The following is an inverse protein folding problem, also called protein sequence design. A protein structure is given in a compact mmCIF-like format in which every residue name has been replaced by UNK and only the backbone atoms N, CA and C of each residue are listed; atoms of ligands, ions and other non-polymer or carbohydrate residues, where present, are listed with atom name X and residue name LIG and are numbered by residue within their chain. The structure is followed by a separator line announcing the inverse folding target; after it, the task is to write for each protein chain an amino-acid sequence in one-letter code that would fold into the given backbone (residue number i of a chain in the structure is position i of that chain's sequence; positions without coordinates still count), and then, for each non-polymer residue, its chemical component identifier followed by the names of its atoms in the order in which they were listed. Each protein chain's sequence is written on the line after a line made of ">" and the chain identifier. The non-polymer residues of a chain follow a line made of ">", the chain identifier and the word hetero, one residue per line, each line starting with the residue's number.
data_IF_415376980425
#
_entry.id   IF_415376980425
#
_cell.length_a   1.000
_cell.length_b   1.000
_cell.length_c   1.000
_cell.angle_alpha   90.00
_cell.angle_beta   90.00
_cell.angle_gamma   90.00
#
_symmetry.space_group_name_H-M   'P 1'
#
loop_
_entity.id
_entity.type
_entity.pdbx_description
1 polymer ?
#
# COMPACT_ATOMS: atom_id res chain seq x y z
N UNK A 1 5.60 -25.32 -32.40
CA UNK A 1 5.23 -24.60 -32.35
C UNK A 1 4.66 -23.84 -30.89
N UNK A 2 5.29 -23.86 -29.75
CA UNK A 2 4.62 -23.95 -28.37
C UNK A 2 3.85 -22.09 -28.33
N UNK A 3 2.48 -22.50 -27.97
CA UNK A 3 1.91 -21.34 -27.36
C UNK A 3 1.07 -21.84 -26.10
N UNK A 4 1.55 -21.59 -25.06
CA UNK A 4 1.91 -20.68 -24.37
C UNK A 4 0.31 -20.83 -23.46
N UNK A 5 0.42 -21.29 -22.12
CA UNK A 5 -0.37 -21.33 -21.17
C UNK A 5 -1.07 -20.24 -20.85
N UNK A 6 -2.49 -20.52 -21.45
CA UNK A 6 -3.56 -19.36 -20.87
C UNK A 6 -3.69 -19.69 -19.27
N UNK A 7 -3.31 -18.27 -19.00
CA UNK A 7 -3.85 -18.11 -17.59
C UNK A 7 -5.40 -17.72 -17.45
N UNK A 8 -6.10 -18.52 -17.29
CA UNK A 8 -7.99 -18.35 -16.63
C UNK A 8 -7.54 -18.10 -15.37
N UNK A 9 -8.26 -16.61 -14.85
CA UNK A 9 -8.37 -16.79 -13.11
C UNK A 9 -9.87 -16.81 -13.40
N UNK A 10 -10.07 -18.29 -13.16
CA UNK A 10 -11.32 -18.54 -12.54
C UNK A 10 -10.90 -18.39 -10.98
N UNK A 11 -10.11 -17.56 -10.34
CA UNK A 11 -10.64 -16.99 -8.89
C UNK A 11 -11.51 -15.43 -8.66
N UNK A 12 -12.87 -15.38 -8.33
CA UNK A 12 -13.20 -14.56 -7.54
C UNK A 12 -12.97 -15.23 -5.82
N UNK A 13 -12.03 -15.38 -5.20
CA UNK A 13 -12.19 -15.64 -3.82
C UNK A 13 -12.52 -13.94 -3.11
N UNK A 14 -13.66 -14.58 -2.95
CA UNK A 14 -15.03 -13.78 -2.22
C UNK A 14 -16.21 -14.31 -2.30
N UNK A 15 -15.94 -15.57 -1.67
CA UNK A 15 -17.69 -15.91 -1.44
C UNK A 15 -18.37 -16.01 -2.51
N UNK A 16 -18.71 -17.38 -3.13
CA UNK A 16 -19.70 -17.61 -3.89
C UNK A 16 -20.94 -16.93 -3.51
N UNK A 17 -21.07 -16.12 -4.32
CA UNK A 17 -22.50 -16.07 -4.32
C UNK A 17 -23.01 -15.08 -5.87
N UNK A 18 -22.81 -16.36 -6.79
CA UNK A 18 -23.42 -16.25 -8.17
C UNK A 18 -24.65 -16.87 -7.76
N UNK A 19 -25.85 -15.51 -7.45
CA UNK A 19 -27.07 -15.52 -7.31
C UNK A 19 -27.60 -15.78 -8.42
N UNK A 20 -29.14 -16.29 -8.41
CA UNK A 20 -30.23 -16.79 -9.03
C UNK A 20 -30.02 -15.59 -10.00
N UNK A 21 -29.97 -15.90 -11.41
CA UNK A 21 -30.28 -15.13 -12.63
C UNK A 21 -29.00 -14.75 -13.41
N UNK A 22 -27.80 -14.93 -12.42
CA UNK A 22 -26.25 -14.62 -13.38
C UNK A 22 -25.56 -15.90 -13.55
N UNK A 23 -25.93 -16.64 -15.06
CA UNK A 23 -24.93 -17.41 -15.53
C UNK A 23 -23.91 -17.26 -15.52
N UNK A 24 -23.20 -16.16 -15.90
CA UNK A 24 -22.08 -15.44 -16.40
C UNK A 24 -21.92 -14.20 -16.55
N UNK A 25 -20.33 -13.66 -16.34
CA UNK A 25 -20.07 -12.58 -15.93
C UNK A 25 -18.24 -12.55 -16.69
N UNK A 26 -18.49 -11.19 -17.56
CA UNK A 26 -16.77 -11.26 -17.92
C UNK A 26 -16.22 -9.95 -17.87
N UNK A 27 -15.59 -9.41 -17.40
CA UNK A 27 -14.72 -8.24 -16.91
C UNK A 27 -13.35 -8.32 -17.81
N UNK A 28 -13.33 -6.90 -18.02
CA UNK A 28 -12.12 -6.59 -18.94
C UNK A 28 -11.66 -7.71 -20.42
N UNK A 29 -12.87 -8.65 -20.69
CA UNK A 29 -12.60 -9.19 -21.88
C UNK A 29 -14.22 -10.01 -21.98
N UNK A 30 -14.64 -10.66 -23.00
CA UNK A 30 -15.90 -10.87 -23.80
C UNK A 30 -15.66 -12.33 -23.71
N UNK A 31 -17.14 -13.13 -24.39
CA UNK A 31 -17.01 -14.77 -24.27
C UNK A 31 -17.25 -14.58 -25.95
N UNK A 32 -16.95 -13.18 -26.89
CA UNK A 32 -16.56 -13.63 -27.90
C UNK A 32 -15.36 -13.90 -28.20
N UNK A 33 -14.69 -14.69 -29.23
CA UNK A 33 -13.12 -14.89 -29.31
C UNK A 33 -12.85 -13.86 -29.97
N UNK A 34 -13.85 -13.05 -30.94
CA UNK A 34 -13.17 -12.41 -32.24
C UNK A 34 -13.21 -10.28 -31.43
N UNK A 35 -13.59 -10.44 -29.84
CA UNK A 35 -13.34 -9.54 -29.23
C UNK A 35 -12.29 -9.35 -28.36
N UNK A 36 -11.70 -8.45 -28.73
CA UNK A 36 -10.15 -7.64 -28.17
C UNK A 36 -10.25 -7.70 -26.59
N UNK A 37 -10.01 -7.94 -25.51
CA UNK A 37 -10.05 -7.54 -24.14
C UNK A 37 -9.49 -6.27 -24.17
N UNK A 38 -10.04 -5.70 -22.94
CA UNK A 38 -10.18 -4.22 -22.21
C UNK A 38 -8.50 -3.98 -22.11
N UNK A 39 -7.63 -3.52 -22.54
CA UNK A 39 -6.32 -2.61 -22.12
C UNK A 39 -6.32 -1.75 -21.13
N UNK A 40 -6.69 -2.06 -19.34
CA UNK A 40 -6.72 -0.60 -18.83
C UNK A 40 -6.66 -1.08 -17.60
N UNK A 41 -6.93 -0.38 -16.90
CA UNK A 41 -7.57 -0.41 -14.89
C UNK A 41 -8.85 -0.84 -15.36
N UNK A 42 -9.56 -1.46 -14.71
CA UNK A 42 -11.00 -1.26 -13.70
C UNK A 42 -10.84 -1.88 -12.59
N UNK A 43 -11.52 -0.69 -12.01
CA UNK A 43 -11.60 -0.34 -10.33
C UNK A 43 -13.66 -0.05 -10.29
N UNK A 44 -13.41 -0.55 -8.95
CA UNK A 44 -14.59 -0.18 -7.86
C UNK A 44 -16.16 -0.56 -8.92
N UNK A 45 -16.09 -1.52 -9.63
CA UNK A 45 -16.99 -2.30 -9.68
C UNK A 45 -17.79 -2.95 -9.30
N UNK A 46 -19.29 -2.61 -8.61
CA UNK A 46 -20.28 -2.57 -7.73
C UNK A 46 -21.08 -3.60 -9.18
N UNK A 47 -21.91 -4.48 -8.30
CA UNK A 47 -22.95 -4.67 -8.77
C UNK A 47 -24.28 -5.05 -8.11
N UNK A 48 -25.57 -4.15 -8.24
CA UNK A 48 -26.85 -4.30 -7.71
C UNK A 48 -27.33 -5.13 -7.90
N UNK A 49 -28.46 -6.01 -6.91
CA UNK A 49 -29.47 -6.71 -7.80
C UNK A 49 -30.91 -6.07 -7.24
N UNK A 50 -30.49 -4.82 -7.30
CA UNK A 50 -31.88 -3.80 -6.96
C UNK A 50 -31.86 -2.72 -7.83
N UNK A 51 -32.62 -2.10 -8.80
CA UNK A 51 -32.45 -1.03 -9.60
C UNK A 51 -32.31 -0.01 -8.24
N UNK A 52 -31.39 0.96 -8.82
CA UNK A 52 -30.81 2.08 -8.43
C UNK A 52 -31.62 3.34 -8.79
N UNK A 53 -31.90 4.26 -7.64
CA UNK A 53 -32.61 5.67 -8.01
C UNK A 53 -31.36 6.89 -8.65
N UNK A 54 -31.83 7.27 -9.48
CA UNK A 54 -30.90 8.51 -9.56
C UNK A 54 -30.13 9.39 -8.51
N UNK A 55 -30.85 9.14 -7.02
CA UNK A 55 -30.06 10.00 -5.91
C UNK A 55 -29.42 8.97 -4.94
N UNK A 56 -29.46 7.40 -5.24
CA UNK A 56 -28.40 6.66 -5.09
C UNK A 56 -27.33 6.23 -5.55
N UNK A 57 -27.41 6.93 -6.94
CA UNK A 57 -26.38 6.62 -7.74
C UNK A 57 -25.77 8.17 -7.89
N UNK A 58 -26.24 9.04 -7.79
CA UNK A 58 -25.74 10.42 -7.60
C UNK A 58 -24.86 10.44 -5.98
N UNK A 59 -25.46 9.84 -4.97
CA UNK A 59 -24.68 9.82 -3.33
C UNK A 59 -23.58 8.30 -3.77
N UNK A 60 -23.63 7.45 -4.34
CA UNK A 60 -22.46 6.45 -4.87
C UNK A 60 -20.84 7.42 -5.18
N UNK A 61 -21.66 8.17 -6.74
CA UNK A 61 -20.72 8.65 -7.23
C UNK A 61 -20.31 9.72 -6.47
N UNK A 62 -20.83 10.94 -5.60
CA UNK A 62 -20.76 12.03 -5.01
C UNK A 62 -19.74 11.45 -3.73
N UNK A 63 -19.84 10.29 -3.64
CA UNK A 63 -19.13 9.78 -2.43
C UNK A 63 -17.84 8.68 -2.88
N UNK A 64 -17.86 8.40 -3.80
CA UNK A 64 -16.82 8.08 -4.22
C UNK A 64 -15.06 8.95 -4.03
N UNK A 65 -14.15 8.13 -3.36
CA UNK A 65 -12.89 8.74 -3.55
C UNK A 65 -12.58 8.07 -4.09
N UNK A 66 -11.29 8.62 -4.99
CA UNK A 66 -10.27 8.25 -5.73
C UNK A 66 -9.43 7.51 -4.97
N UNK A 67 -8.76 6.55 -5.10
CA UNK A 67 -7.58 5.36 -4.27
C UNK A 67 -6.58 6.19 -4.48
N UNK A 68 -6.46 6.80 -3.11
CA UNK A 68 -4.94 7.57 -2.64
C UNK A 68 -3.68 6.80 -3.13
N UNK A 69 -3.85 5.69 -4.19
CA UNK A 69 -2.74 5.20 -4.76
C UNK A 69 -1.62 6.22 -5.13
N UNK A 70 -0.21 5.45 -5.30
CA UNK A 70 1.06 6.45 -5.77
C UNK A 70 0.75 7.68 -6.89
N UNK A 71 0.00 7.01 -8.07
CA UNK A 71 -0.37 7.85 -9.07
C UNK A 71 -1.25 9.06 -8.96
N UNK A 72 -2.22 8.62 -7.89
CA UNK A 72 -3.03 9.88 -7.48
C UNK A 72 -2.29 10.12 -6.29
N UNK A 73 -1.21 10.50 -5.81
CA UNK A 73 -1.42 11.05 -4.80
C UNK A 73 0.50 11.97 -5.59
N UNK A 74 1.01 11.49 -6.56
CA UNK A 74 1.63 12.25 -7.66
C UNK A 74 1.06 13.45 -8.04
N UNK A 75 -0.51 12.93 -8.78
CA UNK A 75 -1.13 14.42 -8.93
C UNK A 75 -1.16 15.92 -8.67
N UNK A 76 -0.76 15.41 -6.82
CA UNK A 76 -0.10 16.72 -5.98
C UNK A 76 0.96 17.89 -6.34
N UNK A 77 1.63 16.77 -7.17
CA UNK A 77 2.86 17.39 -7.61
C UNK A 77 3.21 17.19 -9.00
N UNK A 78 2.21 17.56 -9.74
CA UNK A 78 2.65 17.98 -11.38
C UNK A 78 3.59 18.33 -12.32
N UNK A 79 4.30 19.12 -11.51
CA UNK A 79 5.96 19.67 -11.61
C UNK A 79 6.77 18.66 -11.30
N UNK A 80 6.55 17.42 -11.13
CA UNK A 80 8.06 16.48 -10.71
C UNK A 80 8.31 16.25 -11.85
N UNK A 81 9.51 16.24 -11.91
CA UNK A 81 10.41 15.73 -13.42
C UNK A 81 10.63 14.28 -13.52
N UNK A 82 10.77 13.69 -11.97
CA UNK A 82 11.26 12.32 -11.54
C UNK A 82 9.80 11.72 -10.59
N UNK A 83 9.30 10.80 -11.48
CA UNK A 83 7.83 10.06 -10.96
C UNK A 83 8.15 9.08 -10.28
N UNK A 84 9.40 8.50 -10.63
CA UNK A 84 9.59 7.05 -10.13
C UNK A 84 9.24 6.76 -8.25
N UNK A 85 8.85 5.68 -7.90
CA UNK A 85 8.71 4.83 -7.00
C UNK A 85 10.07 5.32 -6.02
N UNK A 86 11.61 4.75 -6.53
CA UNK A 86 12.28 4.83 -6.21
C UNK A 86 13.02 6.06 -6.51
N UNK A 87 12.93 7.01 -6.95
CA UNK A 87 13.20 8.23 -7.07
C UNK A 87 13.37 9.26 -5.76
N UNK A 88 14.29 9.91 -6.21
CA UNK A 88 14.60 10.80 -5.14
C UNK A 88 14.74 12.26 -5.88
N UNK A 89 13.39 12.52 -6.38
CA UNK A 89 13.64 14.03 -7.26
C UNK A 89 14.48 15.49 -6.35
N UNK A 90 14.31 15.57 -4.87
CA UNK A 90 14.68 16.29 -4.40
C UNK A 90 15.76 16.39 -3.71
N UNK A 91 16.88 15.02 -4.03
CA UNK A 91 18.33 14.62 -3.53
C UNK A 91 18.50 14.51 -2.19
N UNK A 92 17.32 14.62 -0.89
CA UNK A 92 17.69 14.65 0.24
C UNK A 92 17.89 13.19 0.77
N UNK A 93 18.04 11.98 0.30
CA UNK A 93 18.18 10.50 0.36
C UNK A 93 17.05 9.68 0.60
N UNK A 94 15.67 10.49 0.81
CA UNK A 94 14.53 9.86 1.06
C UNK A 94 13.65 9.35 -0.63
N UNK A 95 13.41 8.45 -0.31
CA UNK A 95 12.99 8.06 -1.74
C UNK A 95 11.38 8.32 -2.34
N UNK A 96 10.95 8.75 -3.35
CA UNK A 96 9.50 8.90 -3.26
C UNK A 96 8.44 8.40 -2.84
N UNK A 97 8.30 6.91 -3.11
CA UNK A 97 7.73 6.13 -2.95
C UNK A 97 7.66 5.87 -0.99
N UNK A 98 8.84 6.57 -0.16
CA UNK A 98 8.80 6.07 1.38
C UNK A 98 8.05 7.43 1.74
N UNK A 99 7.88 8.65 1.19
CA UNK A 99 7.88 9.75 1.43
C UNK A 99 5.93 9.50 0.90
N UNK A 100 5.52 8.83 0.26
CA UNK A 100 4.23 8.71 -0.09
C UNK A 100 3.58 7.62 0.99
N UNK A 101 4.34 6.69 1.44
CA UNK A 101 3.91 6.04 2.64
C UNK A 101 3.73 7.03 4.09
N UNK A 102 4.96 7.68 3.68
CA UNK A 102 5.29 8.52 5.11
C UNK A 102 4.57 10.16 5.06
N UNK A 103 3.65 10.07 3.94
CA UNK A 103 3.15 11.97 3.98
C UNK A 103 4.14 12.69 4.04
N UNK A 104 5.36 12.70 3.34
CA UNK A 104 5.98 13.47 2.53
C UNK A 104 5.63 14.79 1.45
N UNK A 105 6.70 15.21 1.42
CA UNK A 105 6.79 16.18 0.22
C UNK A 105 7.99 15.92 -0.79
N UNK A 106 8.02 15.28 -2.22
CA UNK A 106 9.03 14.79 -3.00
C UNK A 106 9.85 16.64 -3.95
N UNK A 107 8.89 17.33 -3.25
CA UNK A 107 9.76 19.02 -3.70
C UNK A 107 10.25 19.29 -3.10
N UNK A 108 10.48 18.87 -1.38
CA UNK A 108 11.31 20.31 -0.80
C UNK A 108 12.05 19.12 0.33
N UNK A 109 13.74 18.95 0.00
CA UNK A 109 14.73 18.64 0.64
C UNK A 109 14.63 18.68 2.13
N UNK A 110 14.87 17.39 2.76
CA UNK A 110 14.75 17.54 4.30
C UNK A 110 13.88 17.49 5.13
N UNK A 111 13.17 16.57 4.72
CA UNK A 111 11.54 16.38 5.34
C UNK A 111 12.26 15.79 6.93
N UNK A 112 11.29 15.77 7.64
CA UNK A 112 11.23 15.15 8.85
C UNK A 112 10.50 13.79 9.32
N UNK A 113 10.09 13.20 8.02
CA UNK A 113 9.58 12.03 8.17
C UNK A 113 9.72 10.65 8.62
N UNK A 114 11.32 10.50 8.53
CA UNK A 114 11.69 9.55 8.69
C UNK A 114 11.70 8.52 10.34
N UNK A 115 11.42 7.31 10.52
CA UNK A 115 11.35 6.73 11.67
C UNK A 115 12.43 7.34 12.64
N UNK A 116 11.71 7.37 13.83
CA UNK A 116 12.85 8.27 15.27
C UNK A 116 12.77 7.25 16.32
N UNK A 117 13.97 7.10 16.42
CA UNK A 117 14.12 6.33 17.33
C UNK A 117 14.32 6.48 19.22
N UNK A 118 13.61 6.10 19.75
CA UNK A 118 13.62 6.07 21.68
C UNK A 118 14.89 4.58 21.75
N UNK A 119 15.55 4.64 22.19
CA UNK A 119 16.41 3.96 22.72
C UNK A 119 17.01 3.73 24.86
N UNK A 120 16.12 4.67 24.77
CA UNK A 120 16.29 4.61 26.53
C UNK A 120 15.67 3.33 26.80
N UNK A 121 16.01 2.85 28.25
CA UNK A 121 15.34 2.03 29.19
C UNK A 121 15.40 0.39 28.13
N UNK A 122 14.62 -0.27 28.17
CA UNK A 122 15.57 -1.75 27.76
C UNK A 122 15.09 -2.23 26.55
N UNK A 123 14.45 -1.36 25.80
CA UNK A 123 13.39 -1.72 24.30
C UNK A 123 14.67 -0.47 23.20
N UNK A 124 14.27 -0.84 22.12
CA UNK A 124 14.53 -0.16 21.50
C UNK A 124 13.48 0.42 20.52
N UNK A 125 13.01 1.37 20.70
CA UNK A 125 11.35 1.98 20.31
C UNK A 125 11.62 2.94 19.17
N UNK A 126 11.03 2.16 18.12
CA UNK A 126 11.05 3.21 16.64
C UNK A 126 9.08 3.69 16.50
N UNK A 127 9.08 5.38 16.13
CA UNK A 127 7.89 5.61 15.36
C UNK A 127 7.71 6.00 14.54
N UNK A 128 6.67 6.10 13.78
CA UNK A 128 6.49 7.27 12.64
C UNK A 128 5.47 7.46 12.46
N UNK A 129 5.07 8.12 11.68
CA UNK A 129 3.16 8.60 10.95
C UNK A 129 3.37 7.74 9.46
N UNK A 130 2.94 7.06 9.42
CA UNK A 130 2.13 6.25 8.00
C UNK A 130 0.59 7.28 7.20
N UNK A 131 0.45 7.51 5.81
CA UNK A 131 -0.39 7.13 5.11
C UNK A 131 -1.38 5.57 5.73
N UNK A 132 -2.60 5.88 5.65
CA UNK A 132 -3.40 4.69 6.24
C UNK A 132 -3.95 4.15 4.78
N UNK A 133 -3.85 5.36 3.83
CA UNK A 133 -4.51 4.97 2.00
C UNK A 133 -3.26 4.79 1.89
N UNK A 134 -1.84 4.85 1.84
CA UNK A 134 -0.84 4.17 1.23
C UNK A 134 -0.66 2.23 1.63
N UNK A 135 -1.34 2.22 2.79
CA UNK A 135 -1.33 0.80 3.09
C UNK A 135 -1.57 -0.19 2.04
N UNK A 136 -3.28 -0.50 1.15
CA UNK A 136 -3.59 -1.38 0.53
C UNK A 136 -2.75 -1.07 -1.05
N UNK A 137 -1.63 -0.01 -0.94
CA UNK A 137 -0.72 0.23 -2.35
C UNK A 137 0.47 -0.02 -2.15
N UNK A 138 0.76 -0.68 -1.05
CA UNK A 138 2.29 -0.74 -0.96
C UNK A 138 2.46 -1.93 -0.19
N UNK A 139 3.96 -2.57 -0.12
CA UNK A 139 4.39 -3.64 1.09
C UNK A 139 4.85 -2.77 1.96
N UNK A 140 4.37 -2.77 2.88
CA UNK A 140 5.25 -1.87 4.02
C UNK A 140 5.65 -3.17 5.41
N UNK A 141 7.41 -3.01 5.07
CA UNK A 141 7.94 -4.04 6.25
C UNK A 141 8.55 -3.19 7.30
N UNK A 142 8.41 -3.52 8.44
CA UNK A 142 9.54 -2.76 9.26
C UNK A 142 11.04 -4.25 9.32
N UNK A 143 12.16 -3.80 9.51
CA UNK A 143 13.09 -4.72 9.01
C UNK A 143 14.18 -4.70 10.22
N UNK A 144 14.32 -5.92 11.01
CA UNK A 144 15.73 -5.53 12.16
C UNK A 144 16.48 -6.59 11.98
N UNK A 145 17.32 -6.42 12.29
CA UNK A 145 18.68 -7.26 11.99
C UNK A 145 20.01 -6.93 13.01
N UNK A 146 20.89 -8.10 13.31
CA UNK A 146 22.32 -7.82 14.04
C UNK A 146 23.41 -7.28 13.13
N UNK A 147 22.73 -7.38 12.03
CA UNK A 147 23.95 -6.72 11.26
C UNK A 147 22.71 -6.42 9.79
N UNK A 148 23.62 -5.57 8.49
CA UNK A 148 23.19 -5.08 7.58
C UNK A 148 22.90 -6.17 6.48
N UNK A 149 22.69 -7.42 6.38
CA UNK A 149 22.37 -8.38 5.77
C UNK A 149 21.04 -9.60 5.97
N UNK A 150 21.04 -10.08 7.52
CA UNK A 150 20.46 -10.70 8.10
C UNK A 150 19.01 -9.72 8.45
N UNK A 151 18.52 -10.00 8.24
CA UNK A 151 16.77 -9.52 8.42
C UNK A 151 15.85 -10.14 8.92
N UNK A 152 14.66 -9.86 9.89
CA UNK A 152 13.82 -10.44 10.02
C UNK A 152 12.68 -9.41 9.75
N UNK A 153 11.35 -9.74 8.85
CA UNK A 153 10.31 -8.63 8.69
C UNK A 153 9.31 -9.04 9.60
N UNK A 154 8.94 -7.61 9.86
CA UNK A 154 7.54 -7.51 10.69
C UNK A 154 6.53 -6.43 9.37
N UNK A 155 6.18 -7.34 8.91
CA UNK A 155 4.92 -6.78 8.25
C UNK A 155 4.01 -5.98 8.99
N UNK A 156 3.95 -4.66 8.41
CA UNK A 156 2.99 -3.77 8.89
C UNK A 156 1.29 -3.51 8.23
N UNK A 157 1.00 -4.45 8.15
CA UNK A 157 -0.42 -4.95 6.98
C UNK A 157 -1.13 -5.15 8.45
N UNK A 158 -0.78 -5.91 9.53
CA UNK A 158 -1.88 -6.10 10.93
C UNK A 158 -0.79 -5.92 12.25
N UNK A 159 -1.30 -6.08 13.39
CA UNK A 159 -0.94 -6.16 14.71
C UNK A 159 -0.52 -7.39 15.16
N UNK A 160 -0.24 -8.56 14.07
CA UNK A 160 -0.21 -10.25 14.81
C UNK A 160 0.99 -10.20 15.39
N UNK A 161 1.90 -9.35 14.77
CA UNK A 161 3.30 -9.28 15.86
C UNK A 161 3.37 -8.38 17.31
N UNK A 162 3.62 -9.00 18.63
CA UNK A 162 3.50 -8.22 19.59
C UNK A 162 4.41 -7.43 19.61
N UNK A 163 5.46 -6.73 18.77
CA UNK A 163 6.15 -5.59 18.54
C UNK A 163 5.48 -4.95 17.92
N UNK A 164 4.27 -4.59 17.17
CA UNK A 164 3.93 -3.55 16.83
C UNK A 164 2.71 -3.36 17.46
N UNK A 165 2.30 -1.57 17.75
CA UNK A 165 0.96 -1.45 17.98
C UNK A 165 0.58 0.14 16.88
N UNK A 166 -0.17 0.23 16.60
CA UNK A 166 -0.90 1.39 15.29
C UNK A 166 -1.76 1.93 16.74
N UNK A 167 -1.42 3.73 16.34
CA UNK A 167 -2.73 4.45 16.75
C UNK A 167 -3.91 4.41 16.12
N UNK A 168 -4.74 5.26 16.39
CA UNK A 168 -6.55 5.60 15.64
C UNK A 168 -5.98 6.30 14.43
N UNK A 169 -6.64 6.13 12.99
CA UNK A 169 -6.22 7.16 11.99
C UNK A 169 -7.10 8.21 12.36
N UNK A 170 -6.51 9.17 12.34
CA UNK A 170 -6.95 10.97 12.43
C UNK A 170 -6.35 11.80 11.08
N UNK A 171 -7.52 11.57 10.08
CA UNK A 171 -6.78 12.59 9.22
C UNK A 171 -6.00 11.84 8.24
N UNK A 172 -6.89 10.69 8.19
CA UNK A 172 -5.79 9.71 6.66
C UNK A 172 -4.57 9.19 7.47
N UNK A 173 -3.63 9.67 8.52
CA UNK A 173 -2.82 9.44 9.15
C UNK A 173 -3.12 8.59 10.14
N UNK A 174 -1.44 7.43 10.14
CA UNK A 174 -1.79 6.74 11.53
C UNK A 174 -0.03 6.62 11.73
N UNK A 175 -0.39 7.06 13.32
CA UNK A 175 0.85 6.50 14.16
C UNK A 175 1.12 4.98 14.23
N UNK A 176 2.51 4.47 14.17
CA UNK A 176 2.84 3.17 14.28
C UNK A 176 4.15 3.27 15.20
N UNK A 177 4.45 2.37 16.00
CA UNK A 177 5.01 1.84 16.96
C UNK A 177 5.69 0.52 16.92
N UNK A 178 6.91 0.27 16.60
CA UNK A 178 7.86 -0.58 16.88
C UNK A 178 8.51 -0.51 18.15
N UNK A 179 8.55 -2.22 18.61
CA UNK A 179 9.39 -2.39 20.15
C UNK A 179 9.75 -3.33 20.32
N UNK A 180 11.35 -3.10 19.72
CA UNK A 180 12.50 -4.41 19.83
C UNK A 180 12.98 -4.29 20.96
N UNK A 181 13.02 -5.48 21.72
CA UNK A 181 14.15 -6.02 22.85
C UNK A 181 15.32 -5.65 22.58
N UNK A 182 16.06 -5.00 23.65
CA UNK A 182 17.51 -4.62 23.56
C UNK A 182 18.42 -6.26 23.51
N UNK A 183 17.64 -7.31 24.04
CA UNK A 183 17.83 -8.89 24.55
C UNK A 183 18.13 -9.45 22.90
N UNK A 184 17.91 -8.87 21.80
CA UNK A 184 17.91 -9.26 20.34
C UNK A 184 18.78 -8.72 19.70
N UNK A 185 19.70 -7.39 20.20
CA UNK A 185 21.53 -6.90 20.35
C UNK A 185 22.31 -8.05 20.21
N UNK A 186 23.12 -8.49 19.19
CA UNK A 186 24.06 -9.12 19.41
C UNK A 186 25.80 -8.36 18.99
N UNK A 187 26.41 -8.39 20.57
CA UNK A 187 27.24 -7.34 20.46
C UNK A 187 27.00 -5.90 20.76
N UNK A 188 25.63 -5.45 21.23
CA UNK A 188 25.36 -4.29 21.20
C UNK A 188 25.01 -3.83 20.10
N UNK A 189 24.63 -4.57 18.78
CA UNK A 189 24.21 -4.21 17.47
C UNK A 189 22.44 -4.53 17.01
N UNK A 190 21.74 -3.88 17.04
CA UNK A 190 20.39 -3.87 16.39
C UNK A 190 20.28 -2.75 15.38
N UNK A 191 20.24 -3.22 14.25
CA UNK A 191 19.21 -2.06 12.84
C UNK A 191 17.97 -2.55 12.54
N UNK A 192 17.14 -1.23 12.68
CA UNK A 192 15.78 -1.28 11.83
C UNK A 192 15.87 -0.72 11.30
N UNK A 193 15.10 -0.64 9.88
CA UNK A 193 14.72 0.03 8.50
C UNK A 193 13.20 0.15 8.36
N UNK A 194 12.55 0.98 7.79
CA UNK A 194 11.63 0.57 7.36
C UNK A 194 11.68 0.61 5.61
N UNK A 195 10.98 -0.74 5.38
CA UNK A 195 11.62 -1.20 3.40
C UNK A 195 9.74 -0.64 3.14
N UNK A 196 9.77 -0.03 2.16
CA UNK A 196 8.36 0.02 1.25
C UNK A 196 8.74 -0.49 0.03
N UNK A 197 7.42 -1.06 -0.61
CA UNK A 197 7.70 -1.44 -2.30
C UNK A 197 6.29 -1.31 -2.99
N UNK A 198 6.10 -1.06 -4.09
CA UNK A 198 5.02 -0.79 -4.79
C UNK A 198 4.36 -2.39 -5.12
N UNK A 199 3.35 -2.46 -4.69
CA UNK A 199 2.51 -3.30 -5.54
C UNK A 199 3.12 -3.32 -6.84
N UNK A 200 3.37 -4.45 -7.23
CA UNK A 200 3.12 -5.05 -8.85
C UNK A 200 1.85 -4.99 -9.37
#
# INVERSE_FOLDING_TARGET
>A
MALGTHAATSNLNGSNLLRNGITEAWLGSSNDPEVRSYEGILDEVILYNIELSDVEVGLLYANYTLPQDYGSWLLNYADLSDTAFAGDPEQDGIRTGLEYVLSGNPTQAGDTILPQLDAAGENFVFTFIRSAESVPFTTQVFQYGSDLSGWTDLSLASTDAPELAFGPVIGGLQSVIVTLSKSLSIDGKLFGRLKVDQFP
#
